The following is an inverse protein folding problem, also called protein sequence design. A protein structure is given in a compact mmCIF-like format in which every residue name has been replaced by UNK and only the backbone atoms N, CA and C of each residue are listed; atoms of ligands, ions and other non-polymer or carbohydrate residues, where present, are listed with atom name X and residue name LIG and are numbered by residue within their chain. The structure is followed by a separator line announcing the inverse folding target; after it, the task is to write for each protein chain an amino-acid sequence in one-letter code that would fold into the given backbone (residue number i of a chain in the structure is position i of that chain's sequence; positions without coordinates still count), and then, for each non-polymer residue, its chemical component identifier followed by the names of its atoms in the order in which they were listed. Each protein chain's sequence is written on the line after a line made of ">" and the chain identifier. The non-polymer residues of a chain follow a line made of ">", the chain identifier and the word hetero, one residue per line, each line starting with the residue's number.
data_IF_347473165903
#
_entry.id   IF_347473165903
#
_cell.length_a   1.000
_cell.length_b   1.000
_cell.length_c   1.000
_cell.angle_alpha   90.00
_cell.angle_beta   90.00
_cell.angle_gamma   90.00
#
_symmetry.space_group_name_H-M   'P 1'
#
loop_
_entity.id
_entity.type
_entity.pdbx_description
1 polymer ?
#
# COMPACT_ATOMS: atom_id res chain seq x y z
N UNK A 1 7.86 -0.95 18.75
CA UNK A 1 8.09 0.38 17.91
C UNK A 1 9.40 0.57 16.95
N UNK A 2 10.38 0.68 17.11
CA UNK A 2 11.73 0.75 17.12
C UNK A 2 11.81 -0.21 15.86
N UNK A 3 11.91 -1.61 15.78
CA UNK A 3 11.92 -2.60 14.41
C UNK A 3 10.73 -2.09 13.61
N UNK A 4 9.78 -1.89 14.07
CA UNK A 4 8.83 -1.45 12.65
C UNK A 4 9.20 -0.25 12.06
N UNK A 5 9.74 0.75 12.53
CA UNK A 5 10.43 1.84 12.10
C UNK A 5 11.84 1.39 10.99
N UNK A 6 12.42 0.43 11.58
CA UNK A 6 13.43 -0.10 11.17
C UNK A 6 13.18 -1.04 9.92
N UNK A 7 11.71 -1.91 9.73
CA UNK A 7 11.13 -2.03 8.54
C UNK A 7 10.93 -1.77 7.23
N UNK A 8 10.61 -0.97 7.98
CA UNK A 8 10.37 0.42 6.96
C UNK A 8 11.04 1.07 5.94
N UNK A 9 12.12 1.72 6.61
CA UNK A 9 13.39 1.99 6.10
C UNK A 9 14.15 1.09 5.38
N UNK A 10 14.32 -0.05 5.98
CA UNK A 10 14.66 -1.62 5.23
C UNK A 10 13.82 -1.99 3.66
N UNK A 11 12.75 -1.57 3.96
CA UNK A 11 11.93 -1.78 3.14
C UNK A 11 11.77 -0.79 1.60
N UNK A 12 12.23 0.36 2.56
CA UNK A 12 11.72 1.57 1.40
C UNK A 12 13.43 1.64 0.29
N UNK A 13 14.52 1.26 1.09
CA UNK A 13 15.73 1.13 0.68
C UNK A 13 16.19 0.48 -0.48
N UNK A 14 15.45 -1.02 0.43
CA UNK A 14 15.14 -2.06 -0.66
C UNK A 14 14.34 -1.70 -2.39
N UNK A 15 13.72 -1.14 -1.89
CA UNK A 15 13.01 -0.57 -3.36
C UNK A 15 13.48 0.48 -4.29
N UNK A 16 13.82 1.74 -3.51
CA UNK A 16 14.69 3.14 -3.57
C UNK A 16 15.87 2.79 -4.32
N UNK A 17 16.79 2.19 -3.24
CA UNK A 17 18.51 1.90 -3.89
C UNK A 17 18.92 0.94 -4.44
N UNK A 18 18.27 -0.28 -3.91
CA UNK A 18 18.81 -1.73 -4.24
C UNK A 18 17.99 -2.59 -4.79
N UNK A 19 16.80 -2.21 -6.02
CA UNK A 19 16.27 -2.67 -6.73
C UNK A 19 17.12 -3.63 -7.52
N UNK A 20 16.71 -4.21 -8.18
CA UNK A 20 17.25 -4.86 -9.72
C UNK A 20 15.91 -5.57 -10.52
N UNK A 21 16.09 -7.31 -9.79
CA UNK A 21 15.01 -7.79 -10.59
C UNK A 21 14.03 -7.91 -9.35
N UNK A 22 14.26 -7.72 -7.76
CA UNK A 22 13.44 -7.58 -6.49
C UNK A 22 14.06 -6.69 -5.96
N UNK A 23 13.64 -5.62 -4.92
CA UNK A 23 14.34 -5.10 -4.16
C UNK A 23 15.21 -6.16 -3.11
N UNK A 24 16.09 -5.57 -2.89
CA UNK A 24 17.31 -6.24 -1.70
C UNK A 24 17.46 -5.70 -0.91
N UNK A 25 18.46 -6.20 0.09
CA UNK A 25 18.59 -5.62 1.31
C UNK A 25 20.20 -5.99 1.57
N UNK A 26 21.50 -5.63 1.54
CA UNK A 26 22.86 -5.68 1.77
C UNK A 26 23.05 -5.51 3.57
N UNK A 27 24.15 -6.57 3.86
CA UNK A 27 24.41 -6.51 5.33
C UNK A 27 24.89 -5.24 5.89
N UNK A 28 25.57 -4.01 5.28
CA UNK A 28 25.18 -3.06 6.21
C UNK A 28 24.08 -2.64 5.84
N UNK A 29 23.30 -2.29 5.60
CA UNK A 29 21.79 -2.18 5.57
C UNK A 29 21.53 -2.30 7.19
N UNK A 30 21.52 -4.11 6.42
CA UNK A 30 20.90 -4.74 7.94
C UNK A 30 21.55 -4.41 9.02
N UNK A 31 22.52 -4.14 9.50
CA UNK A 31 23.58 -4.15 10.39
C UNK A 31 23.16 -1.94 10.74
N UNK A 32 22.94 -1.40 9.86
CA UNK A 32 22.47 0.08 10.76
C UNK A 32 21.36 -0.27 10.52
N UNK A 33 20.34 -0.69 10.34
CA UNK A 33 18.81 -0.95 10.65
C UNK A 33 18.73 -2.32 11.91
N UNK A 34 19.11 -2.84 12.30
CA UNK A 34 19.29 -4.58 12.87
C UNK A 34 18.20 -3.85 14.59
N UNK A 35 18.07 -2.85 15.32
CA UNK A 35 17.79 -2.82 16.38
C UNK A 35 16.28 -3.19 16.79
N UNK A 36 15.68 -3.75 17.59
CA UNK A 36 14.33 -4.51 17.42
C UNK A 36 14.07 -4.98 16.41
N UNK A 37 14.42 -5.64 15.43
CA UNK A 37 14.46 -6.86 14.85
C UNK A 37 14.88 -8.16 15.04
N UNK A 38 13.66 -8.95 15.03
CA UNK A 38 14.13 -10.61 15.49
C UNK A 38 14.02 -11.21 14.05
N UNK A 39 15.51 -11.87 13.71
CA UNK A 39 16.10 -12.37 12.44
C UNK A 39 15.67 -14.17 12.43
N UNK A 40 15.35 -14.88 11.15
CA UNK A 40 15.50 -16.36 10.90
C UNK A 40 16.19 -16.57 10.07
N UNK A 41 16.66 -17.27 10.07
CA UNK A 41 17.54 -18.44 9.06
C UNK A 41 16.78 -18.36 7.37
N UNK A 42 15.38 -18.37 7.51
CA UNK A 42 15.13 -18.39 6.23
C UNK A 42 15.11 -19.74 5.87
N UNK A 43 14.29 -20.15 4.70
CA UNK A 43 13.58 -21.40 3.97
C UNK A 43 15.41 -21.96 3.18
N UNK A 44 15.30 -22.73 2.33
CA UNK A 44 15.85 -23.43 1.78
C UNK A 44 17.02 -22.42 0.59
N UNK A 45 16.38 -21.02 0.56
CA UNK A 45 17.23 -20.30 0.32
C UNK A 45 17.54 -19.07 0.39
N UNK A 46 17.76 -19.78 1.76
CA UNK A 46 18.21 -18.35 3.16
C UNK A 46 19.83 -18.56 2.58
N UNK A 47 20.83 -17.91 3.23
CA UNK A 47 22.14 -18.17 3.40
C UNK A 47 22.82 -19.25 3.90
N UNK A 48 22.14 -19.41 4.91
CA UNK A 48 22.81 -20.36 5.94
C UNK A 48 22.04 -21.73 5.23
N UNK A 49 20.85 -21.69 4.84
CA UNK A 49 20.64 -23.54 4.87
C UNK A 49 20.99 -23.63 3.43
N UNK A 50 21.59 -22.43 2.33
CA UNK A 50 22.49 -22.95 1.39
C UNK A 50 23.45 -23.07 1.53
N UNK A 51 24.18 -22.71 2.64
CA UNK A 51 25.65 -23.04 2.67
C UNK A 51 26.05 -24.20 2.95
N UNK A 52 24.78 -24.66 4.02
CA UNK A 52 24.94 -26.15 4.66
C UNK A 52 24.54 -26.84 3.29
N UNK A 53 23.81 -26.69 2.22
CA UNK A 53 23.54 -27.52 1.45
C UNK A 53 25.03 -27.88 0.18
N UNK A 54 25.35 -26.70 0.20
CA UNK A 54 26.97 -26.68 -0.96
C UNK A 54 27.36 -27.50 -0.11
N UNK A 55 27.64 -27.82 1.17
CA UNK A 55 28.63 -28.46 1.93
C UNK A 55 29.87 -27.63 2.75
N UNK A 56 29.34 -26.61 2.66
CA UNK A 56 29.94 -25.23 3.31
C UNK A 56 30.01 -24.80 4.62
N UNK A 57 30.04 -26.03 5.05
CA UNK A 57 29.39 -25.51 6.77
C UNK A 57 29.68 -24.88 7.77
N UNK A 58 31.67 -24.36 7.50
CA UNK A 58 32.34 -23.61 8.31
C UNK A 58 31.78 -21.89 7.94
N UNK A 59 31.35 -21.96 6.90
CA UNK A 59 31.12 -20.64 6.03
C UNK A 59 29.76 -20.25 6.27
N UNK A 60 28.33 -21.15 6.81
CA UNK A 60 27.37 -21.57 7.35
C UNK A 60 27.43 -21.27 8.82
N UNK A 61 27.88 -21.58 9.41
CA UNK A 61 28.54 -21.20 11.09
C UNK A 61 29.02 -19.69 10.86
N UNK A 62 30.03 -19.29 10.30
CA UNK A 62 30.42 -17.75 10.40
C UNK A 62 29.28 -17.10 9.79
N UNK A 63 28.22 -16.94 8.97
CA UNK A 63 27.44 -16.35 8.57
C UNK A 63 26.11 -16.51 9.96
N UNK A 64 25.98 -17.75 10.50
CA UNK A 64 24.87 -17.66 11.63
C UNK A 64 25.12 -16.72 12.80
N UNK A 65 27.05 -16.96 13.01
CA UNK A 65 27.14 -15.88 13.86
C UNK A 65 27.34 -14.56 13.35
N UNK A 66 27.28 -14.20 11.75
CA UNK A 66 27.29 -12.76 11.79
C UNK A 66 25.59 -12.32 11.66
N UNK A 67 24.76 -13.11 12.09
CA UNK A 67 23.48 -12.82 12.27
C UNK A 67 23.11 -12.70 13.86
N UNK A 68 23.50 -13.29 14.45
CA UNK A 68 23.74 -13.80 15.82
C UNK A 68 23.72 -12.28 16.19
N UNK A 69 25.49 -11.62 16.21
CA UNK A 69 26.01 -10.70 16.20
C UNK A 69 25.14 -9.69 16.28
N UNK A 70 24.66 -9.53 14.86
CA UNK A 70 23.94 -8.16 14.51
C UNK A 70 22.77 -7.94 14.86
N UNK A 71 21.73 -8.84 15.30
CA UNK A 71 20.49 -8.82 15.67
C UNK A 71 20.78 -9.05 17.05
N UNK A 72 20.82 -9.79 17.53
CA UNK A 72 20.88 -10.18 19.35
C UNK A 72 20.36 -11.16 19.12
N UNK A 73 19.05 -11.30 18.82
CA UNK A 73 17.68 -12.09 18.45
C UNK A 73 17.95 -12.88 17.21
N UNK A 74 18.33 -13.74 17.15
CA UNK A 74 18.56 -14.41 16.01
C UNK A 74 18.25 -16.27 16.27
N UNK A 75 17.37 -16.68 15.29
CA UNK A 75 16.94 -18.11 15.23
C UNK A 75 17.18 -18.86 13.91
N UNK A 76 17.92 -20.42 14.61
CA UNK A 76 18.02 -21.17 13.56
C UNK A 76 16.22 -21.51 13.01
N UNK A 77 15.95 -21.82 11.64
CA UNK A 77 14.68 -21.66 11.76
C UNK A 77 14.63 -22.70 10.81
N UNK A 78 13.78 -24.03 11.39
CA UNK A 78 13.82 -25.52 10.75
C UNK A 78 12.16 -25.67 10.39
N UNK A 79 12.37 -26.20 8.98
CA UNK A 79 11.14 -26.39 8.12
C UNK A 79 10.75 -27.61 7.98
N UNK A 80 9.47 -28.41 7.59
CA UNK A 80 9.48 -29.68 7.59
C UNK A 80 8.92 -29.95 6.63
N UNK A 81 9.19 -30.42 5.13
CA UNK A 81 8.49 -30.70 4.01
C UNK A 81 9.06 -31.91 3.59
N UNK A 82 8.11 -32.75 2.15
CA UNK A 82 8.80 -34.00 1.97
C UNK A 82 9.87 -33.05 0.74
N UNK A 83 10.97 -32.73 0.95
CA UNK A 83 11.52 -31.66 0.31
C UNK A 83 13.02 -32.49 0.54
N UNK A 84 13.76 -33.10 -0.48
CA UNK A 84 15.27 -34.36 0.23
C UNK A 84 16.20 -33.20 0.65
N UNK A 85 16.13 -32.05 0.15
CA UNK A 85 17.32 -30.73 0.23
C UNK A 85 17.14 -30.38 2.02
N UNK A 86 15.65 -30.35 2.76
CA UNK A 86 15.58 -29.69 3.90
C UNK A 86 15.74 -31.28 4.62
N UNK A 87 15.96 -32.38 4.65
CA UNK A 87 17.01 -33.26 5.78
C UNK A 87 18.00 -32.81 5.94
N UNK A 88 18.77 -32.59 5.05
CA UNK A 88 20.44 -31.85 5.32
C UNK A 88 20.19 -31.42 5.69
N UNK A 89 19.58 -30.09 5.35
CA UNK A 89 19.34 -28.69 6.50
C UNK A 89 19.22 -28.60 7.54
N UNK A 90 18.38 -29.29 7.59
CA UNK A 90 17.44 -29.04 9.19
C UNK A 90 19.05 -30.27 9.99
N UNK A 91 19.32 -31.07 9.72
CA UNK A 91 20.68 -31.75 10.67
C UNK A 91 21.61 -30.85 10.94
N UNK A 92 22.35 -30.01 9.45
CA UNK A 92 22.98 -29.24 9.64
C UNK A 92 22.58 -28.05 10.89
N UNK A 93 21.31 -27.46 10.56
CA UNK A 93 20.91 -26.89 11.31
C UNK A 93 21.04 -26.75 13.01
N UNK A 94 20.41 -28.18 13.09
CA UNK A 94 20.42 -28.76 14.49
C UNK A 94 21.50 -28.84 15.19
N UNK A 95 22.60 -29.17 14.38
CA UNK A 95 24.41 -29.25 14.83
C UNK A 95 24.32 -28.08 15.06
N UNK A 96 24.36 -27.32 14.16
CA UNK A 96 24.80 -25.49 14.57
C UNK A 96 24.25 -25.44 16.00
N UNK A 97 22.83 -25.21 15.85
CA UNK A 97 22.17 -24.64 17.21
C UNK A 97 22.91 -25.19 18.43
N UNK A 98 23.43 -26.42 18.36
CA UNK A 98 24.34 -26.83 19.79
C UNK A 98 25.30 -26.33 20.04
N UNK A 99 25.87 -26.42 18.76
CA UNK A 99 27.80 -25.72 18.68
C UNK A 99 27.82 -24.07 18.85
N UNK A 100 27.04 -23.17 18.06
CA UNK A 100 26.67 -21.54 17.93
C UNK A 100 25.64 -21.20 19.48
N UNK A 101 25.49 -22.21 20.42
CA UNK A 101 24.40 -21.86 20.98
C UNK A 101 23.81 -20.76 20.57
N UNK A 102 22.79 -20.88 19.31
CA UNK A 102 21.62 -20.42 18.44
C UNK A 102 20.27 -21.42 19.00
N UNK A 103 19.46 -20.81 19.56
CA UNK A 103 18.15 -21.22 19.31
C UNK A 103 17.34 -21.60 17.95
N UNK A 104 17.18 -22.45 18.15
CA UNK A 104 16.02 -23.27 16.50
C UNK A 104 14.74 -22.46 16.86
N UNK A 105 13.97 -22.59 16.13
CA UNK A 105 12.58 -21.95 15.69
C UNK A 105 11.78 -23.06 14.41
N UNK A 106 10.54 -23.16 14.75
CA UNK A 106 9.59 -24.11 13.54
C UNK A 106 9.00 -22.99 12.87
N UNK A 107 8.99 -23.22 11.86
CA UNK A 107 8.12 -22.53 10.78
C UNK A 107 7.18 -23.56 9.65
N UNK A 108 6.42 -22.99 8.75
CA UNK A 108 6.08 -24.12 7.76
C UNK A 108 6.10 -22.72 6.67
N UNK A 109 6.77 -22.16 6.19
CA UNK A 109 6.61 -21.08 5.00
C UNK A 109 5.30 -20.81 4.06
N UNK A 110 4.41 -20.79 5.15
CA UNK A 110 3.10 -20.41 4.51
C UNK A 110 2.43 -19.25 3.36
N UNK A 111 2.02 -19.67 2.49
CA UNK A 111 1.66 -19.09 1.05
C UNK A 111 0.11 -18.89 0.96
N UNK A 112 -0.14 -19.96 1.81
CA UNK A 112 -2.27 -20.36 1.51
C UNK A 112 -2.75 -20.45 2.69
N UNK A 113 -4.04 -20.55 2.70
CA UNK A 113 -4.37 -21.03 3.98
C UNK A 113 -5.15 -22.29 4.33
N UNK A 114 -5.40 -22.88 2.95
CA UNK A 114 -6.45 -24.55 3.41
C UNK A 114 -5.12 -24.97 2.40
N UNK A 115 -4.99 -26.26 2.58
CA UNK A 115 -3.97 -27.68 1.38
C UNK A 115 -4.48 -27.26 0.32
N UNK A 116 -6.37 -27.49 0.20
CA UNK A 116 -6.78 -27.41 -1.13
C UNK A 116 -6.72 -26.32 -2.13
N UNK A 117 -6.34 -25.37 -1.11
CA UNK A 117 -5.75 -23.98 -2.09
C UNK A 117 -4.52 -23.95 -2.86
N UNK A 118 -3.57 -25.04 -2.86
CA UNK A 118 -2.26 -25.28 -3.55
C UNK A 118 -2.50 -25.20 -4.86
N UNK A 119 -3.44 -26.33 -5.25
CA UNK A 119 -3.91 -25.61 -6.91
C UNK A 119 -4.08 -24.48 -7.60
N UNK A 120 -4.95 -23.49 -6.77
CA UNK A 120 -5.26 -21.95 -6.70
C UNK A 120 -4.08 -21.19 -7.17
N UNK A 121 -2.78 -21.64 -5.60
CA UNK A 121 -1.75 -20.94 -5.94
C UNK A 121 -0.67 -21.27 -6.95
N UNK A 122 -0.79 -22.29 -7.30
CA UNK A 122 -0.36 -22.72 -8.72
C UNK A 122 -0.20 -22.10 -10.05
N UNK A 123 -1.90 -22.06 -10.31
CA UNK A 123 -2.37 -21.32 -10.96
C UNK A 123 -2.12 -19.71 -10.92
N UNK A 124 -1.52 -19.03 -9.96
CA UNK A 124 -1.17 -17.49 -9.17
C UNK A 124 -0.17 -17.35 -9.55
N UNK A 125 0.86 -18.31 -9.37
CA UNK A 125 2.64 -18.21 -9.99
C UNK A 125 2.70 -18.95 -11.38
N UNK A 126 1.42 -19.46 -12.02
CA UNK A 126 1.96 -19.20 -13.84
C UNK A 126 1.30 -18.13 -14.26
N UNK A 127 0.27 -17.55 -13.53
CA UNK A 127 -0.32 -16.19 -14.13
C UNK A 127 0.68 -15.21 -14.26
N UNK A 128 1.33 -14.85 -12.74
CA UNK A 128 2.51 -13.50 -12.32
C UNK A 128 3.65 -14.07 -13.39
N UNK A 129 4.22 -15.60 -13.67
CA UNK A 129 5.35 -15.41 -14.35
C UNK A 129 5.11 -16.03 -15.58
N UNK A 130 3.96 -15.63 -16.08
CA UNK A 130 3.47 -15.76 -17.23
C UNK A 130 3.72 -17.24 -18.30
N UNK A 131 3.84 -17.81 -17.55
CA UNK A 131 3.50 -19.72 -17.87
C UNK A 131 2.33 -20.12 -17.48
N UNK A 132 1.96 -21.52 -18.37
CA UNK A 132 1.13 -22.85 -18.63
C UNK A 132 1.72 -23.80 -17.30
N UNK A 133 0.59 -24.48 -17.26
CA UNK A 133 0.47 -25.24 -15.84
C UNK A 133 1.20 -26.51 -16.71
N UNK A 134 1.55 -26.54 -17.92
CA UNK A 134 1.84 -27.64 -18.85
C UNK A 134 3.41 -27.52 -18.89
N UNK A 135 4.26 -26.31 -18.93
CA UNK A 135 5.30 -25.89 -19.06
C UNK A 135 6.20 -26.86 -17.80
N UNK A 136 6.83 -27.83 -18.19
CA UNK A 136 7.63 -28.52 -16.80
C UNK A 136 8.55 -27.78 -16.30
N UNK A 137 9.20 -26.48 -16.78
CA UNK A 137 10.05 -26.00 -16.68
C UNK A 137 9.48 -24.19 -15.43
N UNK A 138 8.37 -24.87 -15.85
CA UNK A 138 7.50 -23.08 -14.81
C UNK A 138 8.00 -23.34 -13.41
N UNK A 139 8.23 -22.14 -12.78
CA UNK A 139 7.95 -21.71 -11.25
C UNK A 139 6.68 -22.90 -10.63
N UNK A 140 7.09 -23.64 -9.85
CA UNK A 140 5.59 -24.40 -8.89
C UNK A 140 6.64 -25.05 -7.26
N UNK A 141 5.52 -24.77 -6.41
CA UNK A 141 6.15 -24.91 -5.26
C UNK A 141 6.57 -26.63 -4.90
N UNK A 142 7.22 -27.16 -4.33
CA UNK A 142 7.16 -28.29 -4.04
C UNK A 142 6.30 -29.26 -2.84
N UNK A 143 5.13 -29.14 -3.51
CA UNK A 143 3.76 -30.37 -3.11
C UNK A 143 2.61 -28.87 -3.08
N UNK A 144 1.98 -29.86 -2.02
CA UNK A 144 0.70 -29.26 -1.72
C UNK A 144 1.12 -28.54 0.06
N UNK A 145 2.02 -28.35 0.68
CA UNK A 145 2.40 -28.63 2.02
C UNK A 145 2.52 -27.23 2.84
N UNK A 146 2.84 -26.42 2.09
CA UNK A 146 2.56 -24.41 2.56
C UNK A 146 1.76 -23.83 2.90
N UNK A 147 0.26 -24.65 3.21
CA UNK A 147 -0.64 -24.20 4.17
C UNK A 147 -0.49 -23.81 5.84
N UNK A 148 -1.83 -23.22 6.37
CA UNK A 148 -1.33 -23.06 7.68
C UNK A 148 -1.78 -24.46 8.12
N UNK A 149 -0.79 -24.83 8.94
CA UNK A 149 -1.54 -26.15 9.63
C UNK A 149 -1.74 -26.31 10.48
N UNK A 150 -2.54 -26.73 11.45
CA UNK A 150 -3.26 -26.54 12.70
C UNK A 150 -2.16 -27.20 13.97
N UNK A 151 -1.85 -26.40 14.95
CA UNK A 151 -1.12 -26.87 16.18
C UNK A 151 -0.76 -28.00 16.19
N UNK A 152 -1.77 -29.26 16.17
CA UNK A 152 -1.88 -30.34 16.47
C UNK A 152 -0.73 -31.04 15.56
N UNK A 153 -0.83 -30.59 14.40
CA UNK A 153 0.07 -31.31 13.24
C UNK A 153 1.23 -30.59 13.17
N UNK A 154 1.46 -29.28 13.36
CA UNK A 154 3.42 -29.02 13.60
C UNK A 154 3.75 -29.65 14.77
N UNK A 155 2.75 -29.80 16.00
CA UNK A 155 3.39 -30.68 17.45
C UNK A 155 3.96 -32.20 16.80
N UNK A 156 2.94 -32.80 15.78
CA UNK A 156 3.54 -34.20 15.57
C UNK A 156 4.82 -33.90 14.65
N UNK A 157 4.50 -32.98 13.83
CA UNK A 157 5.87 -32.93 12.46
C UNK A 157 7.51 -32.78 13.91
N UNK A 158 7.01 -32.02 14.97
CA UNK A 158 8.54 -31.35 15.33
C UNK A 158 8.25 -32.12 16.80
N UNK A 159 7.70 -33.23 17.23
CA UNK A 159 7.82 -34.11 18.43
C UNK A 159 8.92 -34.61 18.79
N UNK A 160 10.33 -34.56 18.10
CA UNK A 160 11.48 -34.56 18.62
C UNK A 160 12.45 -33.51 19.18
N UNK A 161 11.74 -32.18 18.84
CA UNK A 161 12.66 -30.44 18.90
C UNK A 161 10.93 -29.88 19.57
N UNK A 162 10.37 -30.28 20.44
CA UNK A 162 9.19 -29.30 21.11
C UNK A 162 10.06 -27.66 21.50
N UNK A 163 11.20 -27.82 21.68
CA UNK A 163 11.42 -26.86 21.96
C UNK A 163 12.04 -25.48 21.01
N UNK A 164 11.21 -25.88 19.49
CA UNK A 164 11.63 -25.44 18.59
C UNK A 164 9.88 -24.35 17.91
N UNK A 165 9.08 -25.13 18.92
CA UNK A 165 7.91 -24.65 18.37
C UNK A 165 7.67 -23.84 19.87
N UNK A 166 7.75 -24.46 21.19
CA UNK A 166 7.96 -22.94 22.50
C UNK A 166 8.74 -21.62 22.00
N UNK A 167 10.24 -21.49 21.58
CA UNK A 167 10.29 -20.43 20.88
C UNK A 167 9.44 -19.59 19.85
N UNK A 168 8.84 -20.31 19.06
CA UNK A 168 7.78 -19.46 18.42
C UNK A 168 6.57 -18.59 18.92
N UNK A 169 6.14 -19.24 20.14
CA UNK A 169 5.42 -18.31 21.33
C UNK A 169 6.27 -17.69 22.22
N UNK A 170 7.56 -18.08 22.21
CA UNK A 170 8.48 -16.96 22.94
C UNK A 170 8.56 -15.53 22.29
N UNK A 171 8.46 -15.79 20.45
CA UNK A 171 9.47 -14.72 19.32
C UNK A 171 8.07 -14.31 19.80
N UNK A 172 6.84 -14.91 19.28
CA UNK A 172 5.29 -13.75 19.69
C UNK A 172 5.00 -13.17 20.87
N UNK A 173 5.32 -13.78 21.59
CA UNK A 173 5.14 -12.60 23.14
C UNK A 173 6.62 -11.66 23.04
N UNK A 174 7.82 -11.64 22.05
CA UNK A 174 8.61 -10.09 22.22
C UNK A 174 7.92 -9.44 21.17
N UNK A 175 7.36 -9.73 20.43
CA UNK A 175 6.54 -8.87 19.18
C UNK A 175 5.12 -8.32 19.84
N UNK A 176 6.22 -6.78 20.40
CA UNK A 176 5.01 -5.76 21.06
C UNK A 176 4.68 -4.48 20.41
N UNK A 177 4.29 -4.74 19.09
CA UNK A 177 3.98 -3.06 18.19
C UNK A 177 2.70 -2.65 18.67
N UNK A 178 2.05 -1.21 18.66
CA UNK A 178 1.18 -0.51 19.01
C UNK A 178 0.85 0.44 17.69
N UNK A 179 0.24 0.86 16.81
CA UNK A 179 -0.02 1.07 16.51
C UNK A 179 -1.02 2.25 16.91
N UNK A 180 -0.67 3.75 16.95
CA UNK A 180 -1.61 4.39 16.53
C UNK A 180 -2.77 5.17 15.39
N UNK A 181 -3.91 4.80 15.45
CA UNK A 181 -4.55 5.07 14.64
C UNK A 181 -5.93 6.47 15.13
N UNK A 182 -6.28 7.61 14.22
CA UNK A 182 -7.04 8.27 14.11
C UNK A 182 -6.39 9.45 14.84
N UNK A 183 -5.07 9.24 15.09
CA UNK A 183 -4.26 10.81 14.76
C UNK A 183 -3.92 11.28 13.53
N UNK A 184 -3.94 13.17 13.44
CA UNK A 184 -3.84 13.51 12.58
C UNK A 184 -2.42 13.89 12.57
N UNK A 185 -1.54 13.67 11.58
CA UNK A 185 -0.25 14.05 11.06
C UNK A 185 -0.42 15.08 10.18
N UNK A 186 -0.95 16.73 10.08
CA UNK A 186 -1.01 17.42 9.40
C UNK A 186 -0.01 18.11 8.51
N UNK A 187 0.57 18.37 7.41
CA UNK A 187 1.35 19.01 6.89
C UNK A 187 1.56 20.74 7.23
N UNK A 188 2.68 20.82 7.36
CA UNK A 188 2.62 22.52 7.93
C UNK A 188 3.58 23.23 6.51
N UNK A 189 2.96 24.53 6.40
CA UNK A 189 3.85 25.74 5.67
C UNK A 189 4.78 26.26 6.64
N UNK A 190 5.64 26.86 6.06
CA UNK A 190 6.74 28.04 6.58
C UNK A 190 5.68 29.30 7.07
N UNK A 191 5.77 29.26 7.94
CA UNK A 191 4.72 31.00 8.48
C UNK A 191 5.86 31.71 8.80
N UNK A 192 5.20 33.27 8.62
CA UNK A 192 5.69 34.51 8.18
C UNK A 192 6.65 34.53 10.01
N UNK A 193 7.82 35.28 10.77
CA UNK A 193 7.78 35.33 11.99
C UNK A 193 6.95 35.63 12.86
N UNK A 194 6.86 35.34 14.49
CA UNK A 194 5.59 35.70 14.58
C UNK A 194 4.03 35.06 14.78
N UNK A 195 3.49 34.57 13.21
CA UNK A 195 2.55 34.43 13.27
C UNK A 195 1.88 32.79 13.65
N UNK A 196 0.58 32.76 14.04
CA UNK A 196 0.29 31.27 13.97
C UNK A 196 -0.84 30.67 12.88
N UNK A 197 -0.88 29.83 12.72
CA UNK A 197 -1.34 29.25 11.37
C UNK A 197 -2.76 29.75 10.93
N UNK A 198 -3.84 30.09 12.02
CA UNK A 198 -4.53 30.55 12.15
C UNK A 198 -4.66 32.11 11.92
N UNK A 199 -3.63 33.01 12.45
CA UNK A 199 -3.70 34.30 12.02
C UNK A 199 -3.57 34.22 10.86
N UNK A 200 -2.30 34.12 10.41
CA UNK A 200 -1.77 33.88 9.02
C UNK A 200 -2.88 33.42 7.96
N UNK A 201 -4.11 32.84 8.62
CA UNK A 201 -5.05 31.98 7.68
C UNK A 201 -6.14 32.73 7.34
N UNK A 202 -6.35 33.58 8.48
CA UNK A 202 -7.34 35.26 9.00
C UNK A 202 -7.14 36.47 8.09
N UNK A 203 -5.53 36.68 8.29
CA UNK A 203 -4.95 37.62 7.75
C UNK A 203 -5.17 37.59 6.26
N UNK A 204 -5.09 36.88 5.58
CA UNK A 204 -5.05 36.26 4.15
C UNK A 204 -6.50 36.26 3.47
N UNK A 205 -7.74 35.86 4.52
CA UNK A 205 -9.08 35.97 4.12
C UNK A 205 -9.42 37.28 4.09
N UNK A 206 -9.08 38.12 5.66
CA UNK A 206 -9.57 39.89 5.46
C UNK A 206 -9.01 40.68 4.20
N UNK A 207 -7.43 40.39 3.97
CA UNK A 207 -7.20 40.70 2.87
C UNK A 207 -7.75 40.31 1.10
N UNK A 208 -8.24 38.79 0.90
CA UNK A 208 -9.02 38.59 0.23
C UNK A 208 -10.84 38.75 -0.15
N UNK A 209 -11.05 39.46 1.10
CA UNK A 209 -12.25 39.37 1.21
C UNK A 209 -13.00 40.77 0.37
N UNK A 210 -12.03 42.17 0.11
CA UNK A 210 -12.73 42.94 -0.67
C UNK A 210 -12.56 42.55 -2.35
N UNK A 211 -12.14 41.56 -2.60
CA UNK A 211 -11.90 41.55 -4.22
C UNK A 211 -12.76 40.83 -4.50
N UNK A 212 -13.63 39.48 -3.89
CA UNK A 212 -14.87 39.00 -4.00
C UNK A 212 -15.92 39.45 -3.51
N UNK A 213 -16.22 40.29 -2.39
CA UNK A 213 -17.16 41.13 -1.72
C UNK A 213 -16.54 42.28 -1.37
N UNK A 214 -16.68 43.36 -2.47
CA UNK A 214 -15.81 44.87 -2.32
C UNK A 214 -16.93 45.85 -1.63
N UNK A 215 -17.91 44.86 -0.97
CA UNK A 215 -19.18 45.70 0.10
C UNK A 215 -19.60 44.60 0.96
N UNK A 216 -19.13 44.22 1.75
CA UNK A 216 -19.11 42.93 2.63
C UNK A 216 -20.24 43.61 3.74
N UNK A 217 -21.28 42.75 3.37
CA UNK A 217 -22.52 42.68 4.44
C UNK A 217 -22.12 41.93 5.80
N UNK A 218 -22.84 42.08 7.13
CA UNK A 218 -22.70 41.92 8.19
C UNK A 218 -22.86 40.55 7.89
N UNK A 219 -23.71 39.61 7.22
CA UNK A 219 -23.64 38.28 7.28
C UNK A 219 -22.65 37.84 6.81
N UNK A 220 -21.90 38.26 5.72
CA UNK A 220 -20.83 37.63 5.51
C UNK A 220 -19.59 37.73 5.92
N UNK A 221 -19.71 38.96 6.94
CA UNK A 221 -18.28 39.06 7.87
C UNK A 221 -18.50 38.23 9.21
N UNK A 222 -20.16 38.27 9.20
CA UNK A 222 -19.94 37.05 10.60
C UNK A 222 -19.92 35.76 9.92
N UNK A 223 -20.37 35.32 8.96
CA UNK A 223 -20.25 33.94 8.15
C UNK A 223 -18.30 33.40 7.98
N UNK A 224 -17.70 34.78 7.38
CA UNK A 224 -16.30 34.26 7.50
C UNK A 224 -16.07 33.86 9.20
N UNK A 225 -16.24 34.54 9.91
CA UNK A 225 -15.66 35.12 11.32
C UNK A 225 -16.00 33.44 11.94
N UNK A 226 -17.35 33.20 11.95
CA UNK A 226 -17.42 31.67 11.91
C UNK A 226 -16.83 30.18 11.86
N UNK A 227 -16.75 30.78 10.16
CA UNK A 227 -15.83 29.41 9.65
C UNK A 227 -14.44 29.87 9.82
N UNK A 228 -13.92 30.61 10.47
CA UNK A 228 -12.15 30.67 10.78
C UNK A 228 -12.42 30.55 12.18
N UNK A 229 -13.40 30.67 13.16
CA UNK A 229 -13.44 30.15 14.88
C UNK A 229 -13.62 28.82 14.63
N UNK A 230 -14.42 27.88 13.84
CA UNK A 230 -14.68 26.29 13.55
C UNK A 230 -13.23 25.92 12.87
N UNK A 231 -12.35 26.40 11.77
CA UNK A 231 -11.09 25.84 11.99
C UNK A 231 -10.17 26.07 12.43
N UNK A 232 -10.09 26.95 13.57
CA UNK A 232 -9.38 27.23 14.53
C UNK A 232 -9.39 26.41 15.77
N UNK A 233 -11.09 25.73 15.96
CA UNK A 233 -11.05 24.73 16.98
C UNK A 233 -10.77 23.32 16.66
N UNK A 234 -11.38 23.11 15.48
CA UNK A 234 -10.40 21.44 14.23
C UNK A 234 -9.19 21.28 14.53
N UNK A 235 -8.31 22.68 14.59
CA UNK A 235 -7.44 22.63 14.19
C UNK A 235 -6.51 22.22 12.70
N UNK A 236 -7.54 22.86 11.75
CA UNK A 236 -6.90 22.51 10.45
C UNK A 236 -6.65 23.81 9.83
N UNK A 237 -6.02 24.85 10.48
CA UNK A 237 -5.74 25.73 9.95
C UNK A 237 -4.25 25.72 9.04
N UNK A 238 -3.31 24.95 9.01
CA UNK A 238 -2.34 24.40 8.18
C UNK A 238 -2.54 23.52 7.11
N UNK A 239 -3.78 22.90 7.29
CA UNK A 239 -4.56 21.94 6.20
C UNK A 239 -4.72 22.76 4.65
N UNK A 240 -5.65 24.11 5.05
CA UNK A 240 -6.13 25.39 4.41
C UNK A 240 -5.08 25.87 3.71
N UNK A 241 -4.26 26.24 4.84
CA UNK A 241 -2.61 26.82 3.78
C UNK A 241 -1.96 26.08 3.06
N UNK A 242 -1.56 25.37 3.21
CA UNK A 242 -1.55 24.35 2.22
C UNK A 242 -2.12 24.37 0.61
N UNK A 243 -3.33 24.29 0.91
CA UNK A 243 -4.06 24.02 -0.63
C UNK A 243 -3.56 25.57 -1.22
N UNK A 244 -3.82 26.36 -0.31
CA UNK A 244 -3.68 28.15 -0.83
C UNK A 244 -2.51 28.31 -1.29
N UNK A 245 -1.66 27.68 -1.03
CA UNK A 245 -0.28 27.63 -1.17
C UNK A 245 0.04 26.73 -2.84
N UNK A 246 -0.59 25.25 -2.37
CA UNK A 246 -0.51 24.85 -4.29
C UNK A 246 -1.36 25.73 -5.11
N UNK A 247 -2.12 25.66 -4.53
CA UNK A 247 -3.38 26.91 -5.61
C UNK A 247 -3.01 28.44 -6.33
N UNK A 248 -2.21 28.87 -5.29
CA UNK A 248 -1.36 29.55 -5.65
C UNK A 248 -0.74 29.78 -6.60
N UNK A 249 0.12 29.02 -6.40
CA UNK A 249 1.35 28.16 -7.21
C UNK A 249 0.76 28.37 -9.00
N UNK A 250 -0.30 27.03 -8.68
CA UNK A 250 -1.18 26.87 -9.82
C UNK A 250 -1.74 28.12 -10.62
N UNK A 251 -1.78 29.35 -9.74
CA UNK A 251 -2.77 30.86 -10.64
C UNK A 251 -1.63 30.84 -11.33
N UNK A 252 -0.21 31.46 -10.32
CA UNK A 252 0.93 32.04 -10.93
C UNK A 252 1.07 31.29 -12.17
N UNK A 253 1.22 30.60 -12.39
CA UNK A 253 1.54 29.73 -13.33
C UNK A 253 0.71 29.53 -14.39
N UNK A 254 -0.70 30.10 -14.33
CA UNK A 254 -2.02 30.01 -15.05
C UNK A 254 -2.17 28.27 -16.02
N UNK A 255 -1.97 27.94 -14.27
CA UNK A 255 -2.82 26.51 -14.59
C UNK A 255 -4.29 26.31 -14.33
N UNK A 256 -5.55 25.97 -15.12
CA UNK A 256 -6.72 26.10 -14.72
C UNK A 256 -6.89 25.13 -13.94
N UNK A 257 -7.53 25.07 -12.53
CA UNK A 257 -7.85 24.38 -11.22
C UNK A 257 -9.42 24.44 -11.37
N UNK A 258 -10.11 23.46 -10.67
CA UNK A 258 -11.05 23.13 -10.10
C UNK A 258 -11.42 22.60 -8.28
N UNK A 259 -12.26 23.12 -8.14
CA UNK A 259 -12.76 22.30 -6.88
C UNK A 259 -13.76 21.81 -6.62
N UNK A 260 -13.66 20.45 -5.94
CA UNK A 260 -15.05 19.40 -5.84
C UNK A 260 -15.76 19.30 -4.59
N UNK A 261 -16.94 18.69 -4.50
CA UNK A 261 -17.52 18.10 -3.05
C UNK A 261 -17.86 19.71 -2.78
N UNK A 262 -18.03 19.00 -0.89
CA UNK A 262 -18.37 20.12 -0.38
C UNK A 262 -17.50 21.32 0.17
N UNK A 263 -16.31 21.73 -0.20
CA UNK A 263 -15.20 22.68 -0.20
C UNK A 263 -15.43 23.82 -0.88
N UNK A 264 -16.50 24.05 -2.11
CA UNK A 264 -17.43 25.08 -2.53
C UNK A 264 -18.21 25.39 -1.30
N UNK A 265 -18.26 24.94 -0.79
CA UNK A 265 -19.67 25.60 0.65
C UNK A 265 -19.01 26.59 1.60
N UNK A 266 -17.58 26.70 1.45
CA UNK A 266 -16.71 27.65 2.83
C UNK A 266 -16.37 28.93 2.02
N UNK A 267 -17.16 29.73 2.77
CA UNK A 267 -16.51 31.37 2.40
C UNK A 267 -14.66 31.84 2.74
N UNK A 268 -14.01 30.97 3.26
CA UNK A 268 -12.34 30.72 3.74
C UNK A 268 -12.23 30.68 2.52
N UNK A 269 -12.92 28.93 1.86
CA UNK A 269 -11.76 28.75 0.45
C UNK A 269 -11.95 29.79 -0.33
N UNK A 270 -13.43 30.65 -0.39
CA UNK A 270 -13.47 31.41 -1.59
C UNK A 270 -12.55 32.64 -1.54
N UNK A 271 -12.56 33.40 -0.65
CA UNK A 271 -11.36 34.24 -0.12
C UNK A 271 -9.96 34.38 -0.41
N UNK A 272 -9.74 33.12 -0.39
CA UNK A 272 -8.45 32.82 -0.74
C UNK A 272 -8.42 32.39 -2.51
N UNK A 273 -9.69 32.49 -2.47
CA UNK A 273 -9.54 32.13 -4.34
C UNK A 273 -9.12 30.50 -4.57
N UNK A 274 -9.39 30.14 -3.30
CA UNK A 274 -9.70 28.06 -3.68
C UNK A 274 -10.77 28.03 -4.63
N UNK A 275 -11.99 28.43 -4.19
CA UNK A 275 -13.02 28.45 -5.18
C UNK A 275 -13.89 29.76 -5.58
N UNK A 276 -14.17 29.35 -6.89
CA UNK A 276 -14.87 30.73 -7.82
C UNK A 276 -16.40 31.00 -7.32
N UNK A 277 -17.04 29.41 -6.97
CA UNK A 277 -18.18 30.18 -6.32
C UNK A 277 -18.77 30.24 -5.07
N UNK A 278 -19.24 31.47 -5.08
CA UNK A 278 -19.73 31.99 -3.91
C UNK A 278 -21.09 31.75 -3.14
N UNK A 279 -20.59 30.58 -1.79
CA UNK A 279 -21.50 30.19 -1.11
C UNK A 279 -23.11 30.72 -0.94
N UNK A 280 -22.65 32.04 -0.16
CA UNK A 280 -23.75 32.90 0.00
C UNK A 280 -24.77 32.70 -1.06
N UNK A 281 -24.18 33.29 -2.05
CA UNK A 281 -25.30 33.13 -3.37
C UNK A 281 -26.15 32.24 -3.60
N UNK A 282 -25.20 31.01 -3.65
CA UNK A 282 -25.52 29.52 -3.76
C UNK A 282 -26.33 28.67 -2.97
N UNK A 283 -26.47 29.81 -1.64
CA UNK A 283 -26.86 29.06 -0.21
C UNK A 283 -26.50 27.77 0.22
N UNK A 284 -24.76 27.87 0.26
CA UNK A 284 -24.64 26.41 0.38
C UNK A 284 -24.06 26.27 2.28
N UNK A 285 -24.03 25.27 2.17
CA UNK A 285 -24.13 24.88 4.20
C UNK A 285 -22.64 24.58 4.36
N UNK A 286 -22.02 25.46 4.81
CA UNK A 286 -20.26 25.08 5.34
C UNK A 286 -20.32 23.99 6.19
N UNK A 287 -21.40 23.32 7.19
CA UNK A 287 -21.15 22.28 7.65
C UNK A 287 -21.94 21.12 7.41
N UNK A 288 -21.38 21.20 5.81
CA UNK A 288 -21.41 19.89 5.04
C UNK A 288 -20.24 19.63 4.68
N UNK A 289 -19.14 20.82 4.78
CA UNK A 289 -17.72 20.84 4.38
C UNK A 289 -16.75 20.60 5.92
N UNK A 290 -17.34 21.25 6.86
CA UNK A 290 -16.38 21.64 8.50
C UNK A 290 -17.21 21.49 9.21
N UNK A 291 -17.65 19.88 10.12
CA UNK A 291 -18.41 20.01 11.57
C UNK A 291 -17.91 19.85 12.48
N UNK A 292 -18.13 20.65 13.50
CA UNK A 292 -17.40 20.34 14.97
C UNK A 292 -17.72 19.51 15.77
N UNK A 293 -18.97 19.01 15.31
CA UNK A 293 -19.37 17.54 15.96
C UNK A 293 -18.76 16.16 15.61
N UNK A 294 -18.96 16.71 13.86
CA UNK A 294 -17.89 15.19 13.59
C UNK A 294 -16.32 15.83 13.59
N UNK A 295 -15.74 15.53 13.90
CA UNK A 295 -13.98 15.90 13.81
C UNK A 295 -13.46 14.75 12.64
N UNK A 296 -13.87 14.61 11.52
CA UNK A 296 -13.77 14.04 10.14
C UNK A 296 -12.83 15.33 9.26
N UNK A 297 -11.97 14.09 9.00
CA UNK A 297 -10.76 15.26 7.75
C UNK A 297 -11.91 15.99 6.65
N UNK A 298 -11.74 17.39 6.64
CA UNK A 298 -12.56 17.81 5.22
C UNK A 298 -11.37 17.58 4.27
N UNK A 299 -12.07 16.76 3.53
CA UNK A 299 -11.71 16.69 1.95
C UNK A 299 -11.77 17.85 1.12
N UNK A 300 -10.56 18.42 0.54
CA UNK A 300 -10.45 19.22 -0.55
C UNK A 300 -9.99 18.81 -2.36
N UNK A 301 -10.76 18.05 -2.59
CA UNK A 301 -10.68 17.62 -3.82
C UNK A 301 -10.11 18.52 -5.83
N UNK A 302 -9.27 18.60 -5.40
CA UNK A 302 -8.36 19.51 -6.54
C UNK A 302 -8.10 19.09 -7.82
N UNK A 303 -8.56 19.47 -8.92
CA UNK A 303 -9.17 19.32 -10.10
C UNK A 303 -8.18 19.92 -10.98
N UNK A 304 -7.01 19.53 -11.92
CA UNK A 304 -6.33 20.28 -12.70
C UNK A 304 -6.25 20.07 -13.89
N UNK A 305 -5.50 20.98 -14.85
CA UNK A 305 -4.95 20.40 -16.30
C UNK A 305 -4.45 18.97 -16.18
N UNK A 306 -5.42 18.07 -17.10
CA UNK A 306 -4.37 16.62 -17.41
C UNK A 306 -2.78 16.69 -17.72
N UNK A 307 -2.47 17.63 -18.67
CA UNK A 307 -1.28 16.98 -19.21
C UNK A 307 -0.35 18.42 -18.13
N UNK A 308 -0.76 19.41 -17.59
CA UNK A 308 0.13 20.54 -16.50
C UNK A 308 -0.25 19.48 -14.73
N UNK A 309 -0.55 18.69 -14.77
CA UNK A 309 -0.89 18.02 -13.15
C UNK A 309 0.46 17.68 -12.50
N UNK A 310 1.43 16.85 -13.62
CA UNK A 310 2.63 16.79 -13.35
C UNK A 310 3.23 17.55 -12.33
N UNK A 311 3.04 19.17 -13.02
CA UNK A 311 4.22 20.10 -12.83
C UNK A 311 3.70 20.56 -11.22
N UNK A 312 2.15 20.53 -10.71
CA UNK A 312 2.00 20.90 -9.56
C UNK A 312 2.38 19.93 -8.49
N UNK A 313 2.59 18.14 -8.81
CA UNK A 313 3.38 17.44 -8.20
C UNK A 313 4.63 17.75 -7.85
N UNK A 314 5.39 18.21 -8.87
CA UNK A 314 6.96 18.55 -8.61
C UNK A 314 7.18 19.85 -8.16
N UNK A 315 6.03 20.70 -8.08
CA UNK A 315 6.14 21.87 -6.85
C UNK A 315 5.79 21.38 -5.61
N UNK A 316 4.96 20.64 -5.27
CA UNK A 316 4.69 20.25 -4.23
C UNK A 316 6.19 19.33 -3.49
N UNK A 317 6.55 18.39 -4.44
CA UNK A 317 7.28 17.54 -4.09
C UNK A 317 8.80 18.68 -3.71
N UNK A 318 9.10 19.36 -4.66
CA UNK A 318 10.11 20.43 -4.74
C UNK A 318 9.89 21.38 -3.14
N UNK A 319 8.77 21.59 -2.45
CA UNK A 319 8.77 22.86 -1.82
C UNK A 319 8.65 22.33 -0.65
N UNK A 320 7.69 21.43 -0.08
CA UNK A 320 7.91 20.28 0.59
C UNK A 320 8.84 19.16 0.90
N UNK A 321 9.90 18.82 0.40
CA UNK A 321 10.44 17.95 0.36
C UNK A 321 10.53 16.42 -0.67
N UNK A 322 11.17 15.75 -1.29
CA UNK A 322 10.97 14.56 -1.67
C UNK A 322 10.84 13.69 -1.21
N UNK A 323 11.10 13.33 0.49
CA UNK A 323 10.81 12.49 1.62
C UNK A 323 9.27 12.90 2.51
N UNK A 324 8.89 13.90 1.70
CA UNK A 324 7.51 14.15 2.59
C UNK A 324 6.75 14.36 1.70
N UNK A 325 6.77 13.62 0.36
CA UNK A 325 5.51 14.03 -0.76
C UNK A 325 5.82 12.84 -1.45
N UNK A 326 4.39 12.04 -1.54
CA UNK A 326 4.53 10.51 -2.25
C UNK A 326 3.21 10.86 -3.00
N UNK A 327 3.04 9.75 -4.24
CA UNK A 327 2.13 9.48 -4.77
C UNK A 327 1.26 8.23 -3.91
N UNK A 328 0.07 7.39 -3.82
CA UNK A 328 -0.73 6.88 -3.21
C UNK A 328 -0.58 5.83 -4.05
N UNK A 329 -0.30 4.49 -3.57
CA UNK A 329 -0.50 2.97 -4.23
C UNK A 329 -1.59 2.91 -4.63
N UNK A 330 -2.22 2.32 -5.70
CA UNK A 330 -3.09 1.15 -5.96
C UNK A 330 -2.84 -0.07 -6.30
N UNK A 331 -4.00 -1.05 -5.89
CA UNK A 331 -3.35 -2.66 -6.13
C UNK A 331 -4.47 -2.96 -7.04
N UNK A 332 -4.06 -3.35 -8.58
CA UNK A 332 -5.39 -3.74 -9.67
C UNK A 332 -5.30 -5.04 -9.26
N UNK A 333 -6.54 -5.42 -8.65
CA UNK A 333 -7.25 -6.84 -8.56
C UNK A 333 -7.68 -7.35 -9.72
N UNK A 334 -7.79 -9.06 -9.52
CA UNK A 334 -8.36 -9.38 -10.91
C UNK A 334 -9.84 -10.13 -10.66
N UNK A 335 -10.53 -8.66 -11.27
CA UNK A 335 -11.78 -8.78 -11.71
C UNK A 335 -12.35 -10.08 -12.64
N UNK A 336 -13.65 -10.87 -12.28
CA UNK A 336 -13.87 -11.36 -12.64
C UNK A 336 -13.75 -12.09 -14.44
N UNK A 337 -14.19 -11.12 -15.20
CA UNK A 337 -13.97 -10.99 -16.63
C UNK A 337 -12.21 -11.55 -16.64
N UNK A 338 -11.21 -10.65 -16.05
CA UNK A 338 -9.62 -10.92 -16.02
C UNK A 338 -9.49 -12.43 -15.35
N UNK A 339 -9.85 -12.34 -13.92
CA UNK A 339 -9.13 -14.09 -13.58
C UNK A 339 -9.94 -15.25 -14.96
N UNK A 340 -10.36 -15.12 -15.58
CA UNK A 340 -10.97 -16.46 -16.44
C UNK A 340 -10.30 -15.94 -17.43
N UNK A 341 -9.61 -14.86 -17.86
CA UNK A 341 -9.08 -14.67 -19.09
C UNK A 341 -7.35 -15.58 -18.78
N UNK A 342 -7.17 -15.16 -17.67
CA UNK A 342 -5.66 -15.46 -16.80
C UNK A 342 -5.55 -16.70 -16.60
N UNK A 343 -6.76 -17.53 -15.60
CA UNK A 343 -6.95 -18.31 -15.51
C UNK A 343 -6.88 -19.57 -17.01
N UNK A 344 -7.71 -19.22 -17.67
CA UNK A 344 -7.32 -20.14 -18.86
C UNK A 344 -6.54 -19.93 -19.55
N UNK A 345 -5.63 -18.93 -19.54
CA UNK A 345 -4.06 -18.66 -20.52
C UNK A 345 -3.51 -19.97 -19.47
N UNK A 346 -3.24 -19.54 -18.41
CA UNK A 346 -2.47 -20.26 -17.40
C UNK A 346 -2.56 -22.18 -17.80
N UNK A 347 -4.13 -21.99 -17.70
CA UNK A 347 -4.53 -23.76 -18.29
C UNK A 347 -4.08 -24.25 -19.25
N UNK A 348 -3.96 -23.45 -20.70
CA UNK A 348 -2.91 -23.51 -21.96
C UNK A 348 -4.91 -23.98 -22.53
N UNK A 349 -5.83 -23.11 -22.20
CA UNK A 349 -6.73 -23.23 -23.26
C UNK A 349 -6.74 -21.93 -24.64
N UNK A 350 -7.65 -22.40 -25.28
CA UNK A 350 -7.99 -21.82 -26.61
C UNK A 350 -8.22 -20.25 -26.17
N UNK A 351 -7.87 -19.13 -26.66
CA UNK A 351 -8.22 -17.46 -26.37
C UNK A 351 -9.59 -17.36 -26.80
N UNK A 352 -9.73 -18.46 -27.90
CA UNK A 352 -11.44 -18.04 -28.43
C UNK A 352 -12.37 -18.20 -27.35
N UNK A 353 -12.06 -19.76 -26.59
CA UNK A 353 -12.90 -20.52 -25.75
C UNK A 353 -13.34 -19.36 -24.54
N UNK A 354 -12.24 -19.09 -24.06
CA UNK A 354 -12.29 -18.67 -22.90
C UNK A 354 -12.79 -17.32 -22.95
N UNK A 355 -12.70 -16.47 -24.21
CA UNK A 355 -12.93 -14.98 -24.38
C UNK A 355 -14.63 -15.50 -24.69
N UNK A 356 -15.35 -15.99 -25.13
CA UNK A 356 -16.39 -16.49 -25.48
C UNK A 356 -17.58 -16.52 -24.05
N UNK A 357 -16.48 -17.35 -22.93
CA UNK A 357 -16.84 -17.23 -21.68
C UNK A 357 -17.27 -16.07 -20.75
N UNK A 358 -15.92 -15.37 -21.03
CA UNK A 358 -15.38 -14.13 -20.29
C UNK A 358 -16.91 -13.04 -20.56
N UNK A 359 -17.00 -13.49 -21.89
CA UNK A 359 -18.04 -12.00 -22.57
C UNK A 359 -19.70 -12.30 -21.88
N UNK A 360 -19.99 -13.04 -21.25
CA UNK A 360 -21.01 -14.05 -20.14
C UNK A 360 -20.85 -13.31 -19.19
N UNK A 361 -20.01 -13.02 -18.65
CA UNK A 361 -19.52 -12.25 -17.41
C UNK A 361 -20.11 -10.96 -17.64
N UNK A 362 -21.59 -10.40 -16.65
CA UNK A 362 -22.09 -9.20 -17.17
C UNK A 362 -21.13 -8.35 -17.12
N UNK A 363 -21.05 -6.84 -17.20
CA UNK A 363 -20.35 -5.94 -17.18
C UNK A 363 -21.28 -4.73 -15.78
N UNK A 364 -20.91 -5.11 -15.04
CA UNK A 364 -21.19 -4.25 -13.73
C UNK A 364 -20.14 -3.97 -12.79
N UNK A 365 -20.44 -2.58 -12.09
CA UNK A 365 -19.27 -2.36 -10.74
C UNK A 365 -19.46 -3.40 -9.63
N UNK A 366 -18.54 -4.03 -9.17
CA UNK A 366 -18.35 -5.16 -8.19
C UNK A 366 -18.74 -6.32 -8.78
N UNK A 367 -19.00 -6.51 -9.94
CA UNK A 367 -19.05 -7.86 -10.73
C UNK A 367 -18.36 -9.08 -9.94
N UNK A 368 -18.40 -10.07 -9.52
CA UNK A 368 -18.10 -11.62 -9.48
C UNK A 368 -18.35 -12.42 -10.07
N UNK A 369 -17.68 -13.84 -10.35
CA UNK A 369 -17.80 -15.10 -10.95
C UNK A 369 -19.09 -16.02 -10.38
N UNK A 370 -19.34 -15.25 -9.00
CA UNK A 370 -20.65 -15.92 -7.82
C UNK A 370 -22.19 -15.07 -8.61
N UNK A 371 -22.01 -13.85 -8.81
CA UNK A 371 -23.00 -13.11 -8.86
C UNK A 371 -23.43 -12.83 -10.66
N UNK A 372 -22.00 -13.44 -11.19
CA UNK A 372 -21.92 -13.66 -12.75
C UNK A 372 -22.76 -14.86 -13.28
N UNK A 373 -22.59 -15.96 -12.64
CA UNK A 373 -23.66 -17.88 -12.47
C UNK A 373 -24.84 -17.20 -12.17
N UNK A 374 -25.22 -16.33 -10.88
CA UNK A 374 -26.96 -16.27 -10.69
C UNK A 374 -27.42 -15.39 -11.52
N UNK A 375 -27.14 -14.16 -11.95
CA UNK A 375 -27.52 -13.54 -13.04
C UNK A 375 -27.75 -13.97 -14.64
N UNK A 376 -26.76 -14.40 -14.91
CA UNK A 376 -26.76 -15.11 -16.32
C UNK A 376 -27.18 -16.55 -16.47
N UNK A 377 -28.50 -17.01 -17.41
CA UNK A 377 -28.51 -18.10 -17.14
C UNK A 377 -27.76 -19.36 -18.34
N UNK A 378 -27.35 -18.53 -19.63
CA UNK A 378 -26.66 -19.06 -20.42
C UNK A 378 -24.80 -19.72 -19.72
N UNK A 379 -24.08 -18.53 -19.06
CA UNK A 379 -23.35 -19.21 -18.22
C UNK A 379 -23.81 -19.98 -17.03
N UNK A 380 -25.02 -20.30 -16.72
CA UNK A 380 -25.20 -20.99 -15.48
C UNK A 380 -25.03 -22.36 -16.32
N UNK A 381 -25.60 -22.46 -17.43
CA UNK A 381 -26.28 -23.46 -18.32
C UNK A 381 -24.93 -24.42 -18.69
N UNK A 382 -24.13 -23.10 -19.19
CA UNK A 382 -22.73 -24.25 -19.80
C UNK A 382 -21.65 -24.43 -18.64
N UNK A 383 -21.67 -23.80 -17.50
CA UNK A 383 -21.35 -24.12 -16.13
C UNK A 383 -21.22 -25.63 -15.71
N UNK A 384 -23.21 -25.91 -15.97
CA UNK A 384 -23.46 -27.67 -15.57
C UNK A 384 -23.11 -28.48 -17.25
N UNK A 385 -23.45 -27.98 -18.11
CA UNK A 385 -23.18 -29.26 -19.29
C UNK A 385 -21.49 -29.10 -19.21
N UNK A 386 -20.56 -28.49 -19.66
CA UNK A 386 -19.16 -28.52 -20.12
C UNK A 386 -18.40 -28.54 -18.46
N UNK A 387 -17.23 -29.68 -18.47
CA UNK A 387 -16.52 -29.96 -17.65
C UNK A 387 -15.46 -29.05 -17.60
N UNK A 388 -15.35 -29.21 -18.63
CA UNK A 388 -13.90 -27.67 -18.88
C UNK A 388 -13.96 -26.72 -18.60
N UNK A 389 -15.56 -25.60 -19.08
CA UNK A 389 -15.57 -24.87 -18.55
C UNK A 389 -16.09 -24.40 -16.99
N UNK A 390 -16.37 -25.46 -16.27
CA UNK A 390 -16.91 -25.93 -15.32
C UNK A 390 -15.37 -25.78 -14.50
N UNK A 391 -14.16 -26.49 -14.69
CA UNK A 391 -13.17 -26.23 -14.19
C UNK A 391 -12.11 -24.63 -14.73
N UNK A 392 -12.52 -24.48 -15.46
CA UNK A 392 -12.06 -23.22 -14.99
C UNK A 392 -12.69 -21.82 -14.45
N UNK A 393 -13.77 -21.87 -14.20
CA UNK A 393 -14.55 -21.17 -13.73
C UNK A 393 -14.33 -21.29 -12.07
N UNK A 394 -14.28 -22.17 -11.37
CA UNK A 394 -13.72 -23.15 -10.37
C UNK A 394 -12.68 -22.64 -10.04
N UNK A 395 -11.56 -22.83 -10.69
CA UNK A 395 -10.12 -22.37 -10.74
C UNK A 395 -9.71 -20.52 -10.65
N UNK A 396 -11.00 -20.12 -11.89
CA UNK A 396 -11.15 -18.57 -11.38
C UNK A 396 -11.41 -18.01 -10.28
N UNK A 397 -12.87 -18.65 -9.68
CA UNK A 397 -12.81 -18.14 -8.01
C UNK A 397 -12.10 -18.31 -7.57
N UNK A 398 -11.09 -19.50 -7.40
CA UNK A 398 -9.83 -19.45 -6.99
C UNK A 398 -9.08 -18.37 -6.70
N UNK A 399 -8.72 -17.31 -7.69
CA UNK A 399 -8.29 -16.24 -7.61
C UNK A 399 -8.47 -14.85 -8.33
N UNK A 400 -9.95 -14.96 -8.05
CA UNK A 400 -10.91 -13.71 -8.09
C UNK A 400 -10.57 -12.87 -6.93
N UNK A 401 -10.53 -11.51 -6.90
CA UNK A 401 -10.38 -10.33 -5.72
C UNK A 401 -8.90 -10.17 -5.85
N UNK A 402 -7.77 -11.08 -5.89
CA UNK A 402 -6.40 -11.28 -5.51
C UNK A 402 -5.77 -9.93 -6.03
N UNK A 403 -4.78 -9.94 -5.64
CA UNK A 403 -4.18 -8.71 -6.24
C UNK A 403 -3.14 -8.60 -7.37
N UNK A 404 -3.20 -8.55 -8.35
CA UNK A 404 -1.63 -8.44 -9.34
C UNK A 404 -0.92 -7.60 -9.43
N UNK A 405 -1.03 -6.30 -9.11
CA UNK A 405 0.14 -5.62 -9.40
C UNK A 405 -0.40 -4.00 -8.79
N UNK A 406 0.94 -3.77 -8.49
CA UNK A 406 0.96 -2.43 -7.45
C UNK A 406 0.82 -0.96 -8.97
N UNK A 407 0.39 -0.29 -9.00
CA UNK A 407 0.04 1.11 -9.88
C UNK A 407 -0.33 2.38 -8.70
N UNK A 408 0.38 2.96 -10.06
CA UNK A 408 0.26 5.03 -9.05
C UNK A 408 -1.33 4.90 -8.93
N UNK A 409 -2.11 5.66 -8.02
CA UNK A 409 -3.57 6.30 -7.98
C UNK A 409 -3.06 7.15 -8.85
N UNK A 410 -4.68 7.73 -9.61
CA UNK A 410 -4.54 8.43 -10.63
C UNK A 410 -4.66 9.74 -9.93
N UNK A 411 -5.28 10.21 -8.64
CA UNK A 411 -5.28 11.68 -8.50
C UNK A 411 -4.58 11.68 -6.37
N UNK A 412 -4.05 10.52 -6.34
CA UNK A 412 -3.67 10.51 -4.45
C UNK A 412 -2.42 10.41 -4.75
N UNK A 413 -1.90 12.09 -4.13
CA UNK A 413 -0.48 12.11 -3.24
C UNK A 413 -1.13 12.46 -1.53
N UNK A 414 0.27 11.92 -0.64
CA UNK A 414 0.28 12.34 0.56
C UNK A 414 1.09 12.98 0.94
N UNK A 415 0.94 14.15 1.54
CA UNK A 415 2.36 15.19 2.08
C UNK A 415 2.16 15.07 3.51
N UNK A 416 3.04 14.81 4.23
CA UNK A 416 3.61 14.85 5.51
C UNK A 416 4.33 15.84 6.16
N UNK A 417 4.70 16.68 7.26
CA UNK A 417 5.50 17.46 7.67
C UNK A 417 6.89 16.47 8.32
N UNK A 418 6.43 15.41 8.49
CA UNK A 418 8.01 14.73 8.75
C UNK A 418 7.82 13.33 7.66
N UNK A 419 9.52 13.25 7.07
CA UNK A 419 9.79 11.98 6.48
C UNK A 419 8.63 11.17 6.41
N UNK A 420 8.11 10.86 5.34
CA UNK A 420 7.18 9.60 5.33
C UNK A 420 7.50 8.20 5.52
N UNK A 421 8.97 8.24 5.53
CA UNK A 421 9.76 6.75 5.90
C UNK A 421 9.45 6.97 7.37
N UNK A 422 8.87 7.62 7.87
CA UNK A 422 8.58 7.45 9.42
C UNK A 422 7.32 6.57 9.65
N UNK A 423 6.21 6.49 9.10
CA UNK A 423 4.95 6.12 8.81
C UNK A 423 4.45 5.03 7.93
N UNK A 424 5.11 4.83 6.78
CA UNK A 424 4.60 4.01 5.24
C UNK A 424 6.23 4.00 4.58
N UNK A 425 6.19 2.60 3.92
CA UNK A 425 7.26 2.39 3.38
C UNK A 425 7.29 3.05 1.85
N UNK A 426 7.96 3.48 1.03
CA UNK A 426 8.12 4.15 0.09
C UNK A 426 8.43 3.03 -0.92
N UNK A 427 8.03 3.23 -2.42
CA UNK A 427 8.86 2.66 -4.16
C UNK A 427 8.14 3.49 -4.86
N UNK A 428 9.21 3.18 -5.84
CA UNK A 428 9.69 3.86 -6.86
C UNK A 428 7.85 4.24 -8.11
N UNK A 429 7.97 4.93 -8.67
CA UNK A 429 6.40 4.84 -9.41
C UNK A 429 6.76 3.69 -10.48
N UNK A 430 6.02 3.64 -11.53
CA UNK A 430 5.90 2.46 -12.49
C UNK A 430 6.22 3.14 -13.71
N UNK A 431 6.20 4.53 -13.71
CA UNK A 431 6.73 5.57 -15.02
C UNK A 431 7.52 6.12 -14.48
N UNK A 432 8.60 5.85 -15.75
CA UNK A 432 9.82 6.40 -14.86
C UNK A 432 10.30 7.62 -15.95
N UNK A 433 9.30 9.53 -15.78
CA UNK A 433 9.19 9.84 -16.01
C UNK A 433 10.26 10.97 -16.25
N UNK A 434 11.54 10.54 -15.42
CA UNK A 434 12.83 11.55 -15.16
C UNK A 434 12.41 12.45 -13.81
N UNK A 435 11.83 12.18 -13.32
CA UNK A 435 11.35 13.06 -12.09
C UNK A 435 11.51 11.53 -10.98
N UNK A 436 12.11 11.59 -9.99
CA UNK A 436 12.26 10.41 -9.15
C UNK A 436 10.90 10.61 -8.04
N UNK A 437 9.46 10.64 -8.66
CA UNK A 437 8.38 10.33 -7.60
C UNK A 437 8.02 9.29 -7.00
N UNK A 438 8.17 8.90 -5.42
CA UNK A 438 7.92 8.00 -4.77
C UNK A 438 6.63 7.53 -4.85
N UNK A 439 6.38 6.46 -4.69
CA UNK A 439 4.75 5.75 -3.90
C UNK A 439 4.77 5.45 -2.51
N UNK A 440 3.41 5.99 -1.92
CA UNK A 440 3.81 4.97 -0.76
C UNK A 440 3.59 3.20 -1.14
N UNK A 441 3.97 2.49 -0.05
CA UNK A 441 3.14 0.68 -0.04
C UNK A 441 1.78 0.46 0.68
N UNK A 442 1.12 1.82 1.22
CA UNK A 442 -0.28 1.66 1.68
C UNK A 442 -1.07 2.49 0.88
N UNK A 443 -2.37 1.71 0.75
CA UNK A 443 -3.12 1.86 -0.09
C UNK A 443 -4.15 3.14 0.58
N UNK A 444 -4.34 4.12 -0.22
CA UNK A 444 -5.57 5.09 -0.04
C UNK A 444 -6.21 5.23 1.23
N UNK A 445 -7.23 4.20 1.52
CA UNK A 445 -7.63 3.47 3.08
C UNK A 445 -6.44 3.53 4.06
N UNK A 446 -5.69 2.75 4.00
CA UNK A 446 -4.64 2.67 5.06
C UNK A 446 -3.88 3.91 6.00
N UNK A 447 -3.55 4.70 4.25
CA UNK A 447 -3.12 6.07 4.38
C UNK A 447 -4.12 7.16 5.58
N UNK A 448 -5.01 7.03 5.06
CA UNK A 448 -6.25 7.66 5.97
C UNK A 448 -5.91 7.31 7.43
N UNK A 449 -6.39 5.59 7.78
CA UNK A 449 -6.46 5.23 8.95
C UNK A 449 -4.91 5.26 10.17
N UNK A 450 -4.07 5.50 9.32
CA UNK A 450 -2.59 6.25 9.82
C UNK A 450 -2.79 7.19 10.07
N UNK A 451 -3.58 8.31 9.24
CA UNK A 451 -3.56 9.71 9.58
C UNK A 451 -3.10 10.87 9.09
N UNK A 452 -2.00 10.17 7.95
CA UNK A 452 -1.78 10.95 6.69
C UNK A 452 -2.69 11.78 6.04
N UNK A 453 -2.32 12.85 5.54
CA UNK A 453 -3.16 13.85 4.99
C UNK A 453 -2.89 12.98 3.20
N UNK A 454 -4.73 12.67 2.91
CA UNK A 454 -4.08 12.43 1.90
C UNK A 454 -4.97 13.89 0.65
N UNK A 455 -4.44 14.14 -0.62
CA UNK A 455 -4.81 14.94 -1.23
C UNK A 455 -5.11 14.37 -2.61
N UNK A 456 -6.36 14.68 -3.46
CA UNK A 456 -6.51 14.07 -4.82
C UNK A 456 -6.36 15.38 -5.45
N UNK A 457 -5.09 15.05 -6.47
CA UNK A 457 -5.26 16.16 -7.43
C UNK A 457 -5.48 15.10 -8.95
N UNK A 458 -6.53 15.86 -9.02
CA UNK A 458 -7.59 14.83 -11.23
C UNK A 458 -7.00 15.37 -12.02
N UNK A 459 -6.43 15.33 -12.78
CA UNK A 459 -6.33 15.32 -13.92
C UNK A 459 -7.79 15.21 -14.67
N UNK A 460 -8.22 17.07 -15.46
CA UNK A 460 -9.58 16.58 -15.92
C UNK A 460 -9.63 16.98 -17.44
N UNK A 461 -9.40 15.95 -18.61
CA UNK A 461 -8.91 16.40 -19.80
C UNK A 461 -10.17 17.61 -20.54
N UNK A 462 -11.59 18.28 -19.35
CA UNK A 462 -12.14 19.64 -19.65
C UNK A 462 -11.17 20.09 -19.41
N UNK A 463 -10.54 20.45 -18.54
CA UNK A 463 -9.76 21.76 -18.54
C UNK A 463 -8.88 22.08 -19.32
N UNK A 464 -7.62 20.72 -19.36
CA UNK A 464 -7.36 21.06 -20.91
C UNK A 464 -8.01 21.41 -22.21
N UNK A 465 -9.03 21.22 -22.22
CA UNK A 465 -9.27 21.60 -23.49
C UNK A 465 -10.09 23.55 -23.62
N UNK A 466 -10.05 23.65 -22.23
CA UNK A 466 -10.47 25.03 -22.10
C UNK A 466 -9.31 26.02 -21.83
N UNK A 467 -8.13 25.30 -21.66
CA UNK A 467 -7.04 26.14 -21.60
C UNK A 467 -6.31 26.40 -22.81
#
# INVERSE_FOLDING_TARGET
>A
QTGYRNLIQLTTKAHLESFYYKPRVDKELLQEYHQGLIALSACVAGEVPRLILEGRFQEAKQAALWYKQAFGDFYLEIQRHPIPELEQINQGLISMSSELDIPLVATNDVHYVDQEDASAHDLLLCIGTNSSIHDEKRMKMAGDFFYLKPPSEMAELFKDIPQALENTERIAGMCNLKLEFGRLYLPEIELPEGKTADQFLADLCYEGLPQYYPQPTPEIEQRLSYELEVIKQTQFANYFLVVWDIISFARKHSILFGVRGSAAASIVLHCLGITEVDPIENKLVFERFLNLERREMPDIDLDFEDDRRDEVISYVSQKYGQDHVAQIITFGTLGARAALRDVGRALGMPYSEVDRVARLVPFAPGMSLARALDENNELKNIYREDNIVRNLIDSARGVEGIARHASTHAAGVVISKEPLTRYVPLQRTSKDNGEAITMTQFAMEDIARIGLLKMDFLGLANLTILG
#
